data_IF_075016344657
#
_entry.id   IF_075016344657
#
_cell.length_a   1.000
_cell.length_b   1.000
_cell.length_c   1.000
_cell.angle_alpha   90.00
_cell.angle_beta   90.00
_cell.angle_gamma   90.00
#
_symmetry.space_group_name_H-M   'P 1'
#
loop_
_entity.id
_entity.type
_entity.pdbx_description
1 polymer ?
#
# COMPACT_ATOMS: atom_id res chain seq x y z
N UNK A 1 29.89 -40.23 -8.10
CA UNK A 1 28.22 -40.65 -7.74
C UNK A 1 27.43 -38.76 -6.93
N UNK A 2 27.53 -38.02 -8.26
CA UNK A 2 26.83 -37.05 -8.48
C UNK A 2 25.60 -37.14 -8.19
N UNK A 3 24.79 -36.83 -6.94
CA UNK A 3 23.55 -36.71 -6.99
C UNK A 3 23.17 -35.41 -7.17
N UNK A 4 22.72 -35.41 -8.64
CA UNK A 4 21.59 -34.66 -9.06
C UNK A 4 20.41 -34.42 -8.18
N UNK A 5 20.74 -32.80 -7.60
CA UNK A 5 19.55 -32.75 -6.96
C UNK A 5 18.49 -31.94 -7.97
N UNK A 6 17.15 -32.99 -7.71
CA UNK A 6 16.09 -32.75 -8.80
C UNK A 6 15.77 -31.15 -8.32
N UNK A 7 15.43 -30.65 -8.87
CA UNK A 7 14.59 -29.02 -8.82
C UNK A 7 13.11 -29.50 -8.54
N UNK A 8 12.99 -29.23 -7.34
CA UNK A 8 11.65 -30.11 -6.97
C UNK A 8 11.08 -28.86 -7.50
N UNK A 9 9.90 -29.08 -8.06
CA UNK A 9 8.61 -28.06 -8.84
C UNK A 9 8.52 -27.32 -7.46
N UNK A 10 8.86 -25.92 -8.00
CA UNK A 10 7.93 -25.06 -7.06
C UNK A 10 6.78 -24.91 -7.86
N UNK A 11 5.41 -24.68 -7.08
CA UNK A 11 4.34 -24.69 -8.19
C UNK A 11 4.38 -23.35 -8.84
N UNK A 12 4.15 -24.09 -10.13
CA UNK A 12 4.33 -23.03 -11.26
C UNK A 12 3.18 -21.94 -11.23
N UNK A 13 3.77 -20.66 -9.97
CA UNK A 13 1.99 -19.58 -9.91
C UNK A 13 1.79 -19.22 -11.12
N UNK A 14 0.18 -19.41 -11.43
CA UNK A 14 -0.26 -18.88 -12.97
C UNK A 14 -0.35 -17.69 -12.67
N UNK A 15 -0.90 -17.15 -14.09
CA UNK A 15 -1.60 -15.54 -14.19
C UNK A 15 -2.33 -14.88 -13.35
N UNK A 16 -3.04 -16.03 -12.61
CA UNK A 16 -3.89 -15.16 -11.62
C UNK A 16 -3.07 -14.61 -10.06
N UNK A 17 -2.03 -15.31 -9.71
CA UNK A 17 -1.46 -14.82 -8.63
C UNK A 17 -0.06 -13.89 -8.87
N UNK A 18 0.06 -13.49 -10.31
CA UNK A 18 0.69 -12.52 -10.67
C UNK A 18 0.14 -11.19 -10.69
N UNK A 19 -1.25 -11.62 -10.81
CA UNK A 19 -2.14 -10.14 -11.18
C UNK A 19 -2.83 -10.21 -9.96
N UNK A 20 -2.44 -11.03 -8.64
CA UNK A 20 -2.88 -10.38 -7.53
C UNK A 20 -1.39 -9.82 -6.97
N UNK A 21 -0.29 -10.61 -6.62
CA UNK A 21 0.56 -9.69 -6.75
C UNK A 21 0.77 -8.23 -7.28
N UNK A 22 0.86 -7.91 -8.57
CA UNK A 22 0.70 -6.80 -9.04
C UNK A 22 0.04 -5.40 -8.53
N UNK A 23 -1.25 -6.11 -8.07
CA UNK A 23 -2.23 -5.17 -7.19
C UNK A 23 -1.96 -4.95 -6.03
N UNK A 24 -1.84 -5.77 -5.72
CA UNK A 24 -0.86 -5.77 -4.01
C UNK A 24 0.22 -4.61 -3.78
N UNK A 25 0.70 -4.48 -4.49
CA UNK A 25 1.80 -3.73 -5.15
C UNK A 25 1.66 -2.98 -5.22
N UNK A 26 0.25 -2.67 -5.91
CA UNK A 26 -0.01 -0.75 -6.04
C UNK A 26 -1.03 -0.23 -4.51
N UNK A 27 -0.66 -0.72 -3.99
CA UNK A 27 -1.44 0.03 -2.87
C UNK A 27 -0.74 1.21 -2.26
N UNK A 28 0.83 0.85 -1.90
CA UNK A 28 1.54 2.34 -1.69
C UNK A 28 1.32 3.51 -2.78
N UNK A 29 0.87 3.31 -3.99
CA UNK A 29 0.82 4.07 -4.80
C UNK A 29 -0.88 5.05 -4.43
N UNK A 30 -1.63 4.00 -4.17
CA UNK A 30 -2.84 4.59 -4.05
C UNK A 30 -2.89 5.23 -2.59
N UNK A 31 -2.27 5.08 -1.64
CA UNK A 31 -1.78 5.89 -0.40
C UNK A 31 -1.78 7.00 -0.92
N UNK A 32 -0.42 7.51 -1.25
CA UNK A 32 -0.11 8.55 -1.43
C UNK A 32 -1.11 9.41 -2.60
N UNK A 33 -1.18 9.06 -3.61
CA UNK A 33 -1.95 9.34 -4.89
C UNK A 33 -3.48 9.84 -4.38
N UNK A 34 -4.23 9.05 -3.48
CA UNK A 34 -5.68 9.59 -3.52
C UNK A 34 -5.75 10.65 -2.43
N UNK A 35 -4.88 11.33 -1.59
CA UNK A 35 -4.77 12.23 -0.47
C UNK A 35 -4.37 13.20 -1.07
N UNK A 36 -3.42 12.88 -1.98
CA UNK A 36 -2.74 14.83 -2.68
C UNK A 36 -4.20 15.69 -3.15
N UNK A 37 -4.97 15.55 -4.14
CA UNK A 37 -6.11 16.26 -3.99
C UNK A 37 -6.78 16.52 -2.60
N UNK A 38 -6.81 15.97 -1.55
CA UNK A 38 -7.66 16.07 -0.52
C UNK A 38 -6.87 17.10 0.38
N UNK A 39 -5.59 17.83 -0.02
CA UNK A 39 -4.80 18.57 1.29
C UNK A 39 -5.39 19.47 1.38
N UNK A 40 -5.89 20.59 0.22
CA UNK A 40 -6.28 21.64 0.53
C UNK A 40 -7.67 21.56 1.08
N UNK A 41 -8.69 20.90 1.31
CA UNK A 41 -9.69 20.46 1.64
C UNK A 41 -9.64 19.83 3.04
N UNK A 42 -8.94 19.50 3.15
CA UNK A 42 -8.31 18.85 4.74
C UNK A 42 -7.98 20.06 5.61
N UNK A 43 -7.50 20.99 5.14
CA UNK A 43 -6.80 22.49 5.52
C UNK A 43 -7.70 23.16 6.22
N UNK A 44 -8.55 23.73 5.02
CA UNK A 44 -9.39 24.18 5.01
C UNK A 44 -10.52 23.58 6.67
N UNK A 45 -10.76 22.66 6.21
CA UNK A 45 -11.76 21.77 7.15
C UNK A 45 -11.09 21.69 8.54
N UNK A 46 -9.89 21.57 8.80
CA UNK A 46 -9.27 21.75 10.33
C UNK A 46 -8.31 23.03 10.81
N UNK A 47 -8.83 24.28 9.97
CA UNK A 47 -8.19 25.63 9.93
C UNK A 47 -8.04 25.79 11.21
N UNK A 48 -8.90 24.78 12.56
CA UNK A 48 -8.88 25.90 13.78
C UNK A 48 -7.81 24.74 14.17
N UNK A 49 -7.09 23.74 13.95
CA UNK A 49 -6.32 22.99 14.95
C UNK A 49 -4.58 23.72 14.44
N UNK A 50 -3.79 23.95 15.70
CA UNK A 50 -2.59 24.52 15.35
C UNK A 50 -1.49 23.30 14.50
N UNK A 51 -0.77 24.18 14.08
CA UNK A 51 -0.29 23.68 12.88
C UNK A 51 -0.78 22.41 11.74
N UNK A 52 -1.93 23.28 11.17
CA UNK A 52 -2.10 22.27 10.59
C UNK A 52 -2.13 21.97 8.97
N UNK A 53 -1.38 23.27 8.78
CA UNK A 53 -0.63 23.31 7.16
C UNK A 53 0.46 22.36 7.32
N UNK A 54 1.67 22.29 8.79
CA UNK A 54 2.23 21.24 8.80
C UNK A 54 1.65 19.73 8.92
N UNK A 55 0.72 19.70 9.58
CA UNK A 55 0.15 18.29 9.81
C UNK A 55 -0.11 18.06 8.81
N UNK A 56 -0.92 18.33 7.74
CA UNK A 56 -1.76 17.59 6.76
C UNK A 56 -0.66 17.51 6.00
N UNK A 57 0.10 17.89 5.46
CA UNK A 57 1.21 17.61 4.45
C UNK A 57 2.03 16.25 4.93
N UNK A 58 2.39 16.39 6.40
CA UNK A 58 3.17 15.52 6.73
C UNK A 58 2.18 13.57 6.82
N UNK A 59 0.88 13.97 7.11
CA UNK A 59 0.10 12.42 6.70
C UNK A 59 0.27 12.19 5.37
N UNK A 60 1.01 12.87 4.67
CA UNK A 60 0.77 12.06 3.12
C UNK A 60 2.58 11.53 3.11
N UNK A 61 3.45 12.03 3.96
CA UNK A 61 4.80 11.60 3.74
C UNK A 61 4.73 10.38 5.26
N UNK A 62 3.95 10.38 6.21
CA UNK A 62 4.51 9.68 7.39
C UNK A 62 4.14 8.30 7.04
N UNK A 63 3.43 7.46 5.92
CA UNK A 63 3.25 6.48 5.51
C UNK A 63 4.79 5.62 5.02
N UNK A 64 5.27 6.60 4.03
CA UNK A 64 6.65 6.57 3.49
C UNK A 64 7.78 6.38 4.56
N UNK A 65 7.66 6.72 5.93
CA UNK A 65 8.48 6.80 6.89
C UNK A 65 8.60 6.05 7.66
N UNK A 66 7.51 5.45 7.76
CA UNK A 66 7.02 4.18 8.89
C UNK A 66 7.64 3.05 7.85
N UNK A 67 7.14 3.26 6.41
CA UNK A 67 8.22 2.00 5.32
C UNK A 67 9.56 1.51 5.67
N UNK A 68 9.92 2.86 5.95
CA UNK A 68 11.42 3.15 5.59
C UNK A 68 11.76 2.45 7.05
N UNK A 69 11.28 2.82 8.15
CA UNK A 69 11.63 2.38 9.65
C UNK A 69 10.82 0.79 9.73
N UNK A 70 9.97 0.03 9.65
CA UNK A 70 9.75 -1.35 9.60
C UNK A 70 10.14 -2.36 8.49
N UNK A 71 10.40 -1.80 7.05
CA UNK A 71 10.70 -2.53 5.89
C UNK A 71 11.82 -3.53 6.50
N UNK A 72 12.75 -3.22 7.32
CA UNK A 72 13.74 -4.06 7.41
C UNK A 72 13.01 -5.45 8.25
N UNK A 73 11.88 -5.03 9.67
CA UNK A 73 11.79 -5.93 10.52
C UNK A 73 11.17 -6.90 9.81
N UNK A 74 10.47 -6.59 8.43
CA UNK A 74 9.05 -7.02 7.89
C UNK A 74 9.45 -8.58 7.42
N UNK A 75 10.54 -8.86 6.79
CA UNK A 75 10.93 -10.29 6.33
C UNK A 75 11.38 -10.91 7.27
N UNK A 76 12.05 -10.64 8.81
CA UNK A 76 12.17 -11.38 9.53
C UNK A 76 10.27 -12.00 9.77
N UNK A 77 9.24 -10.99 10.04
CA UNK A 77 8.08 -11.02 10.32
C UNK A 77 7.55 -11.55 9.41
N UNK A 78 7.79 -12.19 8.14
CA UNK A 78 7.50 -12.87 7.16
C UNK A 78 7.89 -14.36 7.22
N UNK A 79 8.73 -14.71 7.95
CA UNK A 79 9.53 -16.05 8.50
C UNK A 79 8.81 -16.37 9.32
N UNK A 80 8.59 -15.77 10.03
CA UNK A 80 8.35 -16.53 11.61
C UNK A 80 6.71 -16.39 11.89
N UNK A 81 5.51 -15.83 10.56
CA UNK A 81 4.46 -16.11 10.65
C UNK A 81 3.85 -16.44 9.21
N UNK A 82 4.78 -16.61 8.11
CA UNK A 82 4.66 -17.03 6.94
C UNK A 82 3.69 -16.08 6.18
N UNK A 83 4.43 -16.00 4.89
CA UNK A 83 3.69 -14.52 4.06
C UNK A 83 2.61 -15.14 3.90
N UNK A 84 1.83 -15.63 3.09
CA UNK A 84 -0.05 -15.29 2.92
C UNK A 84 -0.28 -15.19 4.47
N UNK A 85 -0.34 -15.66 5.32
CA UNK A 85 -1.39 -14.76 6.70
C UNK A 85 -0.78 -13.27 6.79
N UNK A 86 0.51 -13.59 6.92
CA UNK A 86 0.73 -11.81 7.42
C UNK A 86 0.33 -10.48 5.99
N UNK A 87 0.18 -11.22 4.54
CA UNK A 87 -0.07 -10.17 3.71
C UNK A 87 -1.76 -9.73 3.85
N UNK A 88 -2.87 -11.23 4.26
CA UNK A 88 -3.71 -10.65 4.86
C UNK A 88 -4.55 -10.08 6.01
N UNK A 89 -3.58 -10.49 6.74
CA UNK A 89 -3.01 -9.42 8.02
C UNK A 89 -3.07 -7.86 7.56
N UNK A 90 -1.85 -7.55 6.83
CA UNK A 90 -1.16 -6.56 6.46
C UNK A 90 -2.88 -5.90 5.32
N UNK A 91 -3.58 -6.95 4.53
CA UNK A 91 -4.22 -5.66 3.79
C UNK A 91 -5.78 -5.57 4.91
N UNK A 92 -5.80 -6.74 5.33
CA UNK A 92 -6.60 -6.18 6.35
C UNK A 92 -6.63 -5.01 7.46
N UNK A 93 -5.71 -4.59 7.76
CA UNK A 93 -5.15 -3.36 8.37
C UNK A 93 -5.27 -2.25 7.87
N UNK A 94 -4.40 -2.58 6.12
CA UNK A 94 -4.61 -1.32 5.49
C UNK A 94 -6.22 -0.97 4.94
N UNK A 95 -7.27 -1.97 5.00
CA UNK A 95 -8.11 -1.35 4.64
C UNK A 95 -8.80 -1.05 5.90
N UNK A 96 -8.54 -1.07 7.09
CA UNK A 96 -9.52 -0.77 8.11
C UNK A 96 -9.04 0.55 8.72
N UNK A 97 -7.72 0.83 8.48
CA UNK A 97 -6.85 2.35 8.80
C UNK A 97 -7.20 3.41 7.71
N UNK A 98 -7.55 2.89 6.30
CA UNK A 98 -7.44 3.27 5.41
C UNK A 98 -8.78 3.96 5.51
N UNK A 99 -9.47 3.36 5.53
CA UNK A 99 -10.98 3.64 6.19
C UNK A 99 -11.34 4.72 7.54
N UNK A 100 -10.75 4.50 8.22
CA UNK A 100 -10.67 4.85 9.68
C UNK A 100 -10.89 6.50 9.98
N UNK A 101 -10.32 7.68 8.48
CA UNK A 101 -10.96 9.12 8.73
C UNK A 101 -12.44 8.85 7.67
N UNK A 102 -13.39 7.81 7.32
CA UNK A 102 -14.53 7.89 7.85
C UNK A 102 -15.07 8.59 9.03
N UNK A 103 -14.96 8.24 9.90
CA UNK A 103 -15.62 7.61 11.04
C UNK A 103 -14.57 8.83 12.18
N UNK A 104 -13.76 8.97 12.22
CA UNK A 104 -13.06 9.67 13.21
C UNK A 104 -12.52 11.33 12.78
N UNK A 105 -13.14 12.19 13.33
CA UNK A 105 -13.10 13.91 12.75
C UNK A 105 -12.25 14.40 13.54
N UNK A 106 -10.91 13.57 14.18
CA UNK A 106 -9.95 14.33 14.94
C UNK A 106 -8.80 13.88 13.77
N UNK A 107 -8.24 15.51 13.49
CA UNK A 107 -6.72 15.31 12.96
C UNK A 107 -5.47 14.44 13.29
N UNK A 108 -5.56 14.02 14.84
CA UNK A 108 -4.53 13.25 15.43
C UNK A 108 -4.90 11.54 15.17
N UNK A 109 -6.37 11.36 14.77
CA UNK A 109 -6.80 10.01 15.00
C UNK A 109 -6.58 9.86 13.22
N UNK A 110 -6.63 10.63 12.41
CA UNK A 110 -6.25 10.64 10.99
C UNK A 110 -5.01 10.37 10.96
N UNK A 111 -4.44 11.05 11.39
CA UNK A 111 -2.59 11.27 11.65
C UNK A 111 -1.98 9.45 12.03
N UNK A 112 -2.20 9.05 13.05
CA UNK A 112 -2.33 7.91 13.72
C UNK A 112 -3.14 6.67 12.60
N UNK A 113 -4.23 6.88 12.06
CA UNK A 113 -4.30 5.97 11.26
C UNK A 113 -3.57 5.74 9.44
N UNK A 114 -2.86 6.94 9.36
CA UNK A 114 -2.00 7.01 8.50
C UNK A 114 -0.11 6.17 8.81
N UNK A 115 -0.69 6.04 9.65
CA UNK A 115 1.20 5.33 10.58
C UNK A 115 0.33 4.13 9.97
N UNK A 116 -0.73 3.74 11.15
CA UNK A 116 -0.81 1.88 10.32
C UNK A 116 -1.09 1.77 9.35
N UNK A 117 -1.38 2.50 7.95
CA UNK A 117 -1.45 2.68 6.35
C UNK A 117 -0.08 2.17 6.04
N UNK A 118 1.30 2.88 6.96
CA UNK A 118 2.48 2.60 6.31
C UNK A 118 2.57 1.64 7.21
N UNK A 119 2.36 0.94 8.01
CA UNK A 119 2.97 -0.68 8.77
C UNK A 119 2.72 -1.42 7.53
N UNK A 120 1.03 -1.36 7.59
CA UNK A 120 -0.10 -2.28 6.62
C UNK A 120 1.57 -2.34 5.06
N UNK A 121 1.61 -1.30 4.30
CA UNK A 121 2.63 -0.94 3.26
C UNK A 121 3.58 -1.48 2.90
N UNK A 122 4.34 -1.55 4.51
CA UNK A 122 5.64 -2.08 4.44
C UNK A 122 5.85 -3.96 4.78
N UNK A 123 4.65 -4.36 5.44
CA UNK A 123 4.74 -5.74 5.24
C UNK A 123 4.10 -5.81 3.40
N UNK A 124 3.25 -5.35 2.77
CA UNK A 124 2.76 -5.41 1.37
C UNK A 124 3.23 -5.83 0.55
N UNK A 125 4.34 -4.62 0.38
CA UNK A 125 5.61 -4.36 -0.25
C UNK A 125 6.48 -5.14 -0.11
N UNK A 126 6.96 -5.49 0.77
CA UNK A 126 8.00 -6.67 1.15
C UNK A 126 7.79 -8.03 0.76
N UNK A 127 6.72 -8.22 1.26
CA UNK A 127 6.16 -9.96 0.74
C UNK A 127 5.65 -9.88 -0.49
N UNK A 128 4.89 -8.87 -1.04
CA UNK A 128 4.45 -8.96 -2.76
C UNK A 128 6.07 -8.64 -3.58
N UNK A 129 6.66 -8.27 -3.00
CA UNK A 129 8.38 -8.19 -3.99
C UNK A 129 9.21 -9.74 -3.88
N UNK A 130 8.90 -10.22 -2.37
CA UNK A 130 9.51 -11.62 -2.25
C UNK A 130 8.59 -13.08 -3.13
N UNK A 131 7.35 -12.28 -3.11
CA UNK A 131 6.61 -13.75 -3.62
C UNK A 131 7.13 -13.56 -4.97
N UNK A 132 7.15 -12.64 -5.46
CA UNK A 132 7.50 -12.45 -7.45
C UNK A 132 8.79 -13.39 -7.73
N UNK A 133 9.84 -13.11 -6.56
CA UNK A 133 11.10 -13.82 -6.77
C UNK A 133 10.90 -15.31 -6.53
N UNK A 134 9.95 -15.74 -5.41
CA UNK A 134 9.67 -17.39 -5.36
C UNK A 134 9.16 -18.00 -6.11
N UNK A 135 7.90 -17.02 -6.64
CA UNK A 135 6.77 -17.60 -7.85
C UNK A 135 7.75 -17.77 -9.40
N UNK A 136 8.06 -16.62 -9.62
CA UNK A 136 7.99 -16.52 -10.64
C UNK A 136 9.63 -17.15 -11.36
N UNK A 137 9.74 -17.42 -12.65
CA UNK A 137 11.50 -17.46 -12.99
C UNK A 137 11.45 -15.54 -13.37
N UNK A 138 12.97 -15.63 -13.72
CA UNK A 138 13.60 -14.48 -14.32
C UNK A 138 13.05 -13.69 -15.70
N UNK A 139 12.22 -14.53 -16.69
CA UNK A 139 11.37 -14.15 -17.50
C UNK A 139 10.10 -13.49 -16.68
N UNK A 140 9.24 -14.40 -16.25
CA UNK A 140 7.86 -13.85 -15.76
C UNK A 140 7.86 -12.42 -14.28
N UNK A 141 9.04 -12.63 -13.99
CA UNK A 141 9.49 -11.72 -12.80
C UNK A 141 9.70 -10.09 -13.67
N UNK A 142 10.43 -10.10 -14.56
CA UNK A 142 10.71 -8.92 -15.49
C UNK A 142 9.26 -8.92 -16.43
N UNK A 143 8.49 -9.46 -16.74
CA UNK A 143 7.25 -9.62 -17.53
C UNK A 143 6.16 -8.64 -16.19
N UNK A 144 5.85 -9.31 -14.83
CA UNK A 144 5.49 -8.49 -13.86
C UNK A 144 5.60 -7.53 -13.67
N UNK A 145 7.02 -6.93 -13.49
CA UNK A 145 7.59 -5.79 -13.20
C UNK A 145 7.10 -4.62 -14.41
N UNK A 146 6.92 -4.72 -15.09
CA UNK A 146 6.66 -4.19 -16.61
C UNK A 146 5.51 -4.28 -16.33
N UNK A 147 4.80 -5.39 -15.91
CA UNK A 147 2.98 -4.73 -15.50
C UNK A 147 2.90 -3.60 -14.77
N UNK A 148 3.49 -4.22 -13.51
CA UNK A 148 3.26 -2.94 -12.35
C UNK A 148 3.63 -1.98 -12.87
N UNK A 149 4.99 -1.62 -13.58
CA UNK A 149 5.35 -0.25 -14.18
C UNK A 149 4.50 0.69 -15.34
N UNK A 150 3.62 -0.20 -15.88
CA UNK A 150 3.31 0.47 -16.96
C UNK A 150 1.50 0.82 -16.19
N UNK A 151 1.06 -0.23 -15.55
CA UNK A 151 -0.51 -0.49 -14.88
C UNK A 151 -0.18 0.33 -13.67
N UNK A 152 0.47 0.94 -12.81
CA UNK A 152 0.53 1.51 -11.86
C UNK A 152 0.01 2.64 -11.76
N UNK A 153 1.13 3.79 -13.49
CA UNK A 153 0.79 4.96 -12.94
C UNK A 153 -0.74 5.06 -14.21
N UNK A 154 -1.10 4.20 -14.27
CA UNK A 154 -2.30 4.64 -15.38
C UNK A 154 -3.71 4.24 -14.23
N UNK A 155 -3.20 3.34 -13.58
CA UNK A 155 -4.47 3.40 -12.16
C UNK A 155 -4.13 4.73 -11.27
N UNK A 156 -3.37 4.94 -10.94
CA UNK A 156 -2.80 6.56 -10.04
C UNK A 156 -3.84 7.57 -11.15
N UNK A 157 -4.05 7.94 -12.53
CA UNK A 157 -4.50 8.92 -12.83
C UNK A 157 -6.02 8.46 -12.55
N UNK A 158 -6.42 7.32 -13.09
CA UNK A 158 -7.47 7.41 -12.46
C UNK A 158 -8.10 7.31 -11.10
N UNK A 159 -7.06 6.61 -10.04
CA UNK A 159 -7.44 7.43 -8.27
C UNK A 159 -7.43 8.69 -7.87
N UNK A 160 -6.02 9.63 -8.76
CA UNK A 160 -6.55 10.95 -8.61
C UNK A 160 -7.58 11.24 -8.96
N UNK A 161 -8.40 11.44 -10.10
CA UNK A 161 -9.06 11.94 -10.78
C UNK A 161 -10.50 11.54 -9.96
N UNK A 162 -10.87 9.78 -9.58
CA UNK A 162 -11.82 9.65 -8.74
C UNK A 162 -11.84 10.31 -6.83
N UNK A 163 -9.63 10.58 -6.69
CA UNK A 163 -10.17 11.20 -5.29
C UNK A 163 -10.79 12.74 -5.16
N UNK A 164 -9.94 13.61 -6.46
CA UNK A 164 -10.17 14.99 -6.79
C UNK A 164 -12.04 14.73 -6.73
N UNK A 165 -12.50 14.30 -7.38
CA UNK A 165 -14.19 14.28 -7.40
C UNK A 165 -14.86 14.25 -6.26
N UNK A 166 -14.42 12.82 -5.45
CA UNK A 166 -15.21 12.22 -4.01
C UNK A 166 -14.99 13.62 -2.97
N UNK A 167 -13.38 13.72 -3.22
CA UNK A 167 -12.77 15.45 -2.21
C UNK A 167 -14.20 16.66 -1.75
N UNK A 168 -13.98 16.44 -3.59
CA UNK A 168 -15.27 17.88 -4.14
C UNK A 168 -16.64 17.94 -3.55
N UNK A 169 -17.24 16.23 -3.29
CA UNK A 169 -18.78 15.84 -2.55
C UNK A 169 -18.28 16.45 -1.07
N UNK A 170 -16.79 15.58 -0.30
CA UNK A 170 -16.74 15.25 0.78
C UNK A 170 -15.61 15.77 1.26
N UNK A 171 -15.12 16.40 2.44
CA UNK A 171 -14.03 16.82 3.13
C UNK A 171 -12.88 15.66 2.63
N UNK A 172 -13.35 14.08 3.67
CA UNK A 172 -13.20 12.63 3.78
C UNK A 172 -13.17 11.52 2.73
N UNK A 173 -13.85 12.71 1.59
CA UNK A 173 -13.60 12.02 -0.01
C UNK A 173 -12.69 10.82 -0.36
N UNK A 174 -12.08 11.20 -0.41
CA UNK A 174 -10.63 10.67 -0.62
C UNK A 174 -10.62 9.12 -0.11
N UNK A 175 -10.70 9.16 1.24
CA UNK A 175 -10.45 8.28 2.21
C UNK A 175 -11.64 6.99 1.52
N UNK A 176 -12.49 7.71 0.84
CA UNK A 176 -13.54 6.03 0.22
C UNK A 176 -12.71 5.22 -0.48
N UNK A 177 -11.74 5.56 -1.01
CA UNK A 177 -10.99 4.49 -2.48
C UNK A 177 -10.05 3.46 -1.46
N UNK A 178 -9.80 3.69 -0.09
CA UNK A 178 -9.58 2.50 0.72
C UNK A 178 -10.42 1.21 0.58
#
# INVERSE_FOLDING_TARGET
MSHSLNPLHAPQAGAIQGIIIALTAFLPILAIVSLAPAVPTLIQHFAGVPYVETLVPLMLTAPGLVIAIAGPCTGWLADKFGRRKLLLSATLLYGICGTMPLYITSLTGIFCSRLGVGLAEAVVLTIANTMLIDYFDDKQRRFWLTVQGVIGPALAVLVLASSGYLTALRWNGAFMIY
#
